data_IF_437328077093
#
_entry.id   IF_437328077093
#
_cell.length_a   1.000
_cell.length_b   1.000
_cell.length_c   1.000
_cell.angle_alpha   90.00
_cell.angle_beta   90.00
_cell.angle_gamma   90.00
#
_symmetry.space_group_name_H-M   'P 1'
#
loop_
_entity.id
_entity.type
_entity.pdbx_description
1 polymer ?
#
# COMPACT_ATOMS: atom_id res chain seq x y z
N UNK A 1 61.37 37.02 42.43
CA UNK A 1 60.44 36.27 41.15
C UNK A 1 60.15 35.05 40.77
N UNK A 2 59.78 33.94 41.59
CA UNK A 2 59.36 32.80 40.62
C UNK A 2 58.78 32.16 41.03
N UNK A 3 57.78 32.29 39.65
CA UNK A 3 56.21 31.66 39.38
C UNK A 3 56.59 30.19 39.53
N UNK A 4 55.57 29.35 40.64
CA UNK A 4 55.75 28.26 40.62
C UNK A 4 54.15 27.77 39.97
N UNK A 5 54.26 26.82 38.48
CA UNK A 5 53.51 26.56 37.74
C UNK A 5 52.25 25.37 38.36
N UNK A 6 51.66 25.49 39.25
CA UNK A 6 50.60 23.85 39.87
C UNK A 6 50.18 23.65 38.37
N UNK A 7 50.76 22.26 37.75
CA UNK A 7 50.09 21.70 37.36
C UNK A 7 48.91 20.91 37.92
N UNK A 8 47.62 21.23 37.71
CA UNK A 8 46.34 20.46 38.10
C UNK A 8 46.31 19.34 37.22
N UNK A 9 46.73 18.10 37.41
CA UNK A 9 46.03 16.75 36.66
C UNK A 9 44.62 16.19 37.12
N UNK A 10 43.55 16.72 35.75
CA UNK A 10 42.46 16.29 35.75
C UNK A 10 42.42 14.69 35.56
N UNK A 11 42.26 13.95 36.80
CA UNK A 11 42.45 12.46 35.96
C UNK A 11 40.80 12.17 35.69
N UNK A 12 40.86 12.19 34.22
CA UNK A 12 39.40 11.93 33.36
C UNK A 12 39.14 10.17 33.37
N UNK A 13 38.62 9.90 34.70
CA UNK A 13 37.74 8.77 34.68
C UNK A 13 37.13 8.54 32.99
N UNK A 14 37.67 8.34 32.43
CA UNK A 14 36.71 7.24 30.77
C UNK A 14 36.67 6.03 31.46
N UNK A 15 35.50 5.86 32.10
CA UNK A 15 34.33 4.63 31.99
C UNK A 15 35.15 3.70 30.53
N UNK A 16 35.92 2.92 30.29
CA UNK A 16 35.37 2.14 28.90
C UNK A 16 33.99 1.11 29.44
N UNK A 17 33.06 1.71 28.57
CA UNK A 17 31.99 1.00 27.92
C UNK A 17 31.73 0.69 26.98
N UNK A 18 32.77 -0.59 26.55
CA UNK A 18 33.57 -1.47 25.66
C UNK A 18 32.27 -2.58 25.22
N UNK A 19 31.37 -2.16 24.65
CA UNK A 19 30.30 -3.30 24.33
C UNK A 19 28.83 -2.47 23.94
N UNK A 20 27.91 -2.66 23.14
CA UNK A 20 26.52 -2.73 22.74
C UNK A 20 25.94 -3.51 24.17
N UNK A 21 25.40 -2.54 24.71
CA UNK A 21 24.51 -3.30 25.71
C UNK A 21 22.78 -2.66 25.20
N UNK A 22 22.22 -4.16 25.24
CA UNK A 22 20.69 -4.11 25.14
C UNK A 22 20.29 -2.89 26.11
N UNK A 23 19.35 -2.01 25.54
CA UNK A 23 19.12 -0.98 26.45
C UNK A 23 17.77 -1.20 27.50
N UNK A 24 16.49 -2.17 26.52
CA UNK A 24 15.42 -2.62 27.27
C UNK A 24 15.27 -3.60 26.78
N UNK A 25 14.25 -4.99 27.13
CA UNK A 25 13.41 -5.51 26.92
C UNK A 25 11.93 -5.36 26.77
N UNK A 26 11.17 -6.10 25.70
CA UNK A 26 9.79 -5.71 26.22
C UNK A 26 8.58 -6.52 26.57
N UNK A 27 9.64 -8.10 27.55
CA UNK A 27 8.58 -8.66 27.91
C UNK A 27 7.32 -9.38 27.51
N UNK A 28 7.36 -9.35 25.97
CA UNK A 28 6.32 -10.26 25.71
C UNK A 28 6.22 -11.53 25.57
N UNK A 29 4.72 -11.66 26.04
CA UNK A 29 4.43 -12.74 26.35
C UNK A 29 4.65 -13.77 24.84
N UNK A 30 4.74 -15.15 25.37
CA UNK A 30 5.04 -15.98 23.78
C UNK A 30 4.93 -17.41 23.71
N UNK A 31 4.22 -18.14 23.32
CA UNK A 31 4.03 -19.27 23.11
C UNK A 31 5.52 -19.72 22.38
N UNK A 32 6.04 -21.09 23.31
CA UNK A 32 7.43 -21.55 22.75
C UNK A 32 6.86 -22.92 22.94
N UNK A 33 8.30 -23.79 22.20
CA UNK A 33 8.51 -24.85 22.10
C UNK A 33 9.99 -24.76 21.36
N UNK A 34 10.73 -25.60 22.36
CA UNK A 34 12.15 -25.70 21.84
C UNK A 34 12.50 -27.03 20.64
N UNK A 35 13.40 -26.41 19.64
CA UNK A 35 13.91 -27.42 18.94
C UNK A 35 14.68 -27.32 18.29
N UNK A 36 15.69 -27.85 17.60
CA UNK A 36 17.30 -27.27 17.00
C UNK A 36 16.92 -26.29 15.90
N UNK A 37 16.01 -26.12 14.94
CA UNK A 37 15.73 -24.84 14.57
C UNK A 37 14.50 -24.10 15.21
N UNK A 38 14.63 -22.91 15.35
CA UNK A 38 13.71 -22.07 16.07
C UNK A 38 13.55 -21.28 14.50
N UNK A 39 11.80 -21.38 14.80
CA UNK A 39 11.06 -20.51 13.58
C UNK A 39 10.11 -19.36 14.50
N UNK A 40 10.52 -18.17 14.07
CA UNK A 40 9.40 -17.35 14.64
C UNK A 40 8.19 -16.65 14.21
N UNK A 41 7.14 -16.84 14.85
CA UNK A 41 6.04 -16.16 14.42
C UNK A 41 5.15 -15.14 14.99
N UNK A 42 4.83 -14.08 14.13
CA UNK A 42 4.03 -13.03 14.39
C UNK A 42 2.41 -13.19 13.63
N UNK A 43 1.69 -13.10 15.00
CA UNK A 43 0.27 -13.14 14.59
C UNK A 43 -0.66 -12.46 15.44
N UNK A 44 -1.76 -11.48 14.87
CA UNK A 44 -2.67 -10.74 15.08
C UNK A 44 -4.12 -11.30 16.12
N UNK A 45 -3.42 -12.14 17.48
CA UNK A 45 -4.01 -12.75 18.63
C UNK A 45 -5.05 -11.58 18.88
N UNK A 46 -5.01 -10.61 19.02
CA UNK A 46 -5.48 -9.79 19.39
C UNK A 46 -5.97 -8.10 18.65
N UNK A 47 -7.31 -7.81 18.11
CA UNK A 47 -7.31 -7.00 16.62
C UNK A 47 -7.14 -5.80 17.25
N UNK A 48 -6.49 -5.18 18.68
CA UNK A 48 -6.80 -3.68 18.86
C UNK A 48 -5.35 -3.39 20.16
N UNK A 49 -4.26 -2.55 19.58
CA UNK A 49 -3.73 -2.13 20.62
C UNK A 49 -4.31 -0.84 21.65
N UNK A 50 -4.75 -0.84 23.10
CA UNK A 50 -5.10 0.15 23.71
C UNK A 50 -4.07 0.90 23.98
N UNK A 51 -4.31 1.77 22.75
CA UNK A 51 -3.79 3.34 22.72
C UNK A 51 -3.90 4.03 23.71
N UNK A 52 -2.86 4.58 24.92
CA UNK A 52 -3.34 5.49 25.94
C UNK A 52 -2.40 7.09 25.71
N UNK A 53 -3.30 7.86 26.25
CA UNK A 53 -2.32 9.44 26.15
C UNK A 53 -1.47 9.44 26.75
N UNK A 54 0.07 9.58 26.74
CA UNK A 54 1.07 9.28 27.52
C UNK A 54 1.81 11.10 27.71
N UNK A 55 1.86 11.44 29.10
CA UNK A 55 2.10 12.72 29.42
C UNK A 55 3.82 12.81 29.44
N UNK A 56 4.28 11.47 28.64
CA UNK A 56 6.16 11.40 29.21
C UNK A 56 6.81 11.53 29.87
N UNK A 57 6.11 12.06 31.36
CA UNK A 57 6.25 11.83 33.08
C UNK A 57 6.96 10.96 33.20
N UNK A 58 6.38 10.12 32.97
CA UNK A 58 7.09 8.29 33.67
C UNK A 58 7.18 7.52 32.28
N UNK A 59 7.74 6.22 32.92
CA UNK A 59 7.89 5.25 31.48
C UNK A 59 6.49 4.55 31.50
N UNK A 60 6.30 4.23 30.10
CA UNK A 60 5.18 4.23 29.59
C UNK A 60 4.58 2.83 29.97
N UNK A 61 3.40 2.37 30.21
CA UNK A 61 2.91 1.14 31.01
C UNK A 61 3.20 0.22 29.41
N UNK A 62 3.71 -0.95 29.79
CA UNK A 62 3.29 -1.89 29.05
C UNK A 62 1.91 -2.12 28.33
N UNK A 63 2.44 -2.82 27.00
CA UNK A 63 1.29 -3.03 25.61
C UNK A 63 0.30 -3.54 26.35
N UNK A 64 -1.28 -2.97 25.89
CA UNK A 64 -2.38 -3.72 26.11
C UNK A 64 -3.10 -4.15 24.92
N UNK A 65 -3.10 -5.25 24.99
CA UNK A 65 -4.21 -5.33 23.73
C UNK A 65 -5.37 -6.16 24.00
N UNK A 66 -6.21 -5.76 22.96
CA UNK A 66 -7.85 -5.93 23.49
C UNK A 66 -8.47 -6.76 22.20
N UNK A 67 -9.49 -7.39 22.15
CA UNK A 67 -10.42 -8.04 20.99
C UNK A 67 -9.72 -9.30 20.73
N UNK A 68 -9.94 -10.56 21.64
CA UNK A 68 -9.21 -12.13 20.48
C UNK A 68 -9.74 -12.45 19.61
N UNK A 69 -9.27 -12.73 18.62
CA UNK A 69 -9.57 -13.10 17.40
C UNK A 69 -9.54 -14.51 17.04
N UNK A 70 -10.37 -14.92 17.06
CA UNK A 70 -10.52 -16.54 16.63
C UNK A 70 -10.32 -17.17 15.73
N UNK A 71 -10.05 -16.13 14.70
CA UNK A 71 -9.04 -16.41 13.61
C UNK A 71 -8.14 -16.41 13.34
N UNK A 72 -7.75 -15.53 14.08
CA UNK A 72 -6.44 -15.39 14.09
C UNK A 72 -5.60 -16.38 14.62
N UNK A 73 -6.08 -16.26 15.56
CA UNK A 73 -5.50 -17.50 16.73
C UNK A 73 -5.96 -19.02 15.85
N UNK A 74 -6.54 -19.63 15.07
CA UNK A 74 -6.25 -20.66 14.61
C UNK A 74 -5.37 -20.63 13.46
N UNK A 75 -4.72 -19.17 12.75
CA UNK A 75 -3.34 -19.19 11.93
C UNK A 75 -2.41 -19.63 13.13
N UNK A 76 -2.36 -19.07 14.10
CA UNK A 76 -1.25 -19.75 15.39
C UNK A 76 -1.10 -21.09 15.37
N UNK A 77 -2.48 -21.23 15.50
CA UNK A 77 -2.60 -23.15 15.70
C UNK A 77 -2.47 -23.78 14.59
N UNK A 78 -2.18 -23.48 13.04
CA UNK A 78 -1.46 -23.98 11.88
C UNK A 78 -0.40 -23.83 12.09
N UNK A 79 0.25 -22.70 12.39
CA UNK A 79 1.74 -22.74 12.34
C UNK A 79 2.13 -23.93 13.37
N UNK A 80 1.39 -24.14 14.80
CA UNK A 80 2.10 -24.87 15.69
C UNK A 80 1.86 -26.42 14.98
N UNK A 81 0.82 -26.60 14.09
CA UNK A 81 0.41 -28.06 13.96
C UNK A 81 1.19 -28.64 13.10
N UNK A 82 1.75 -27.25 12.16
CA UNK A 82 2.06 -28.10 10.55
C UNK A 82 3.55 -28.27 10.81
N UNK A 83 4.43 -27.22 12.53
CA UNK A 83 5.38 -27.49 12.46
C UNK A 83 5.53 -29.05 13.17
N UNK A 84 4.36 -29.32 14.22
CA UNK A 84 4.52 -30.84 14.90
C UNK A 84 4.17 -31.99 13.73
N UNK A 85 3.84 -31.66 12.34
CA UNK A 85 3.63 -32.64 11.35
C UNK A 85 5.17 -32.48 10.72
N UNK A 86 5.99 -31.84 10.34
CA UNK A 86 7.10 -31.52 10.13
C UNK A 86 7.96 -32.21 11.18
N UNK A 87 8.12 -32.13 12.26
CA UNK A 87 8.91 -33.01 13.10
C UNK A 87 8.49 -34.66 12.84
N UNK A 88 7.14 -34.84 12.54
CA UNK A 88 6.68 -36.31 12.39
C UNK A 88 6.88 -37.05 11.39
N UNK A 89 7.67 -36.21 9.96
CA UNK A 89 7.33 -36.32 8.64
C UNK A 89 9.30 -36.90 8.67
N UNK A 90 9.30 -38.16 8.68
CA UNK A 90 10.61 -38.98 8.01
C UNK A 90 11.16 -37.78 6.55
N UNK A 91 10.82 -38.08 5.72
CA UNK A 91 11.01 -37.83 4.64
C UNK A 91 12.04 -35.75 4.69
N UNK A 92 11.48 -34.89 5.44
CA UNK A 92 11.46 -33.49 5.68
C UNK A 92 12.16 -33.04 7.07
N UNK A 93 13.34 -32.91 6.68
CA UNK A 93 14.50 -32.78 7.79
C UNK A 93 14.63 -33.55 8.82
N UNK A 94 15.33 -35.16 8.31
CA UNK A 94 15.03 -36.02 9.13
C UNK A 94 16.04 -36.03 10.58
N UNK A 95 16.04 -36.70 11.53
CA UNK A 95 16.73 -35.97 12.86
C UNK A 95 16.79 -35.00 13.55
N UNK A 96 16.06 -33.95 12.85
CA UNK A 96 16.05 -32.39 13.05
C UNK A 96 14.27 -31.82 13.79
N UNK A 97 14.76 -31.04 14.66
CA UNK A 97 13.78 -30.80 15.45
C UNK A 97 13.29 -28.97 15.17
N UNK A 98 12.17 -28.66 14.67
CA UNK A 98 11.64 -27.90 14.35
C UNK A 98 11.19 -27.37 16.00
N UNK A 99 11.34 -26.12 16.44
CA UNK A 99 11.04 -25.39 17.36
C UNK A 99 10.18 -24.34 17.21
N UNK A 100 9.38 -23.76 18.25
CA UNK A 100 8.73 -22.03 17.54
C UNK A 100 8.72 -20.93 18.40
N UNK A 101 8.68 -19.61 18.45
CA UNK A 101 8.24 -18.61 19.61
C UNK A 101 7.51 -17.63 19.02
N UNK A 102 6.02 -17.83 18.97
CA UNK A 102 5.41 -16.78 18.78
C UNK A 102 4.51 -15.88 19.50
N UNK A 103 4.66 -14.56 18.89
CA UNK A 103 4.02 -13.42 19.52
C UNK A 103 2.94 -12.96 18.89
N UNK A 104 1.96 -12.17 19.84
CA UNK A 104 1.16 -10.98 19.10
C UNK A 104 1.54 -9.75 18.73
N UNK A 105 0.71 -9.35 17.37
CA UNK A 105 1.36 -7.96 17.14
C UNK A 105 0.03 -7.18 17.63
N UNK A 106 -0.81 -7.74 17.47
CA UNK A 106 -2.44 -6.82 18.28
C UNK A 106 -2.60 -5.59 17.21
N UNK A 107 -2.28 -6.65 15.84
CA UNK A 107 -2.60 -5.69 14.75
C UNK A 107 -1.95 -4.49 14.35
N UNK A 108 -0.98 -4.01 15.11
CA UNK A 108 -0.52 -2.69 15.58
C UNK A 108 1.01 -2.83 14.72
N UNK A 109 1.44 -1.61 13.56
CA UNK A 109 2.51 -1.84 13.35
C UNK A 109 3.59 -1.61 14.32
N UNK A 110 3.50 -1.01 15.34
CA UNK A 110 4.56 -0.59 16.60
C UNK A 110 4.61 -1.87 17.27
N UNK A 111 3.46 -2.17 17.75
CA UNK A 111 3.63 -3.38 18.62
C UNK A 111 4.28 -4.70 17.54
N UNK A 112 3.98 -4.97 16.12
CA UNK A 112 4.51 -6.12 15.52
C UNK A 112 6.04 -5.54 15.58
N UNK A 113 6.40 -4.36 15.53
CA UNK A 113 8.16 -3.86 15.91
C UNK A 113 8.28 -4.97 16.83
N UNK A 114 8.21 -4.36 18.10
CA UNK A 114 8.63 -4.65 19.24
C UNK A 114 8.69 -6.35 19.66
N UNK A 115 7.66 -7.26 18.63
CA UNK A 115 7.64 -8.22 18.87
C UNK A 115 9.22 -8.77 17.51
N UNK A 116 9.18 -8.55 16.69
CA UNK A 116 10.30 -8.37 15.72
C UNK A 116 11.49 -8.65 16.55
N UNK A 117 11.29 -7.26 17.14
CA UNK A 117 12.95 -6.85 17.52
C UNK A 117 12.77 -8.08 18.91
N UNK A 118 12.11 -8.82 19.84
CA UNK A 118 12.22 -9.46 20.45
C UNK A 118 12.29 -11.27 19.93
N UNK A 119 12.33 -11.29 18.77
CA UNK A 119 12.69 -12.78 17.89
C UNK A 119 14.05 -12.60 17.64
N UNK A 120 14.39 -11.17 17.07
CA UNK A 120 15.71 -10.91 16.45
C UNK A 120 16.56 -10.75 17.85
N UNK A 121 16.30 -10.11 18.33
CA UNK A 121 17.83 -10.03 19.65
C UNK A 121 18.11 -11.62 19.96
N UNK A 122 19.32 -12.11 19.59
CA UNK A 122 19.68 -13.05 20.22
C UNK A 122 20.25 -13.21 21.40
N UNK A 123 20.47 -14.18 22.17
CA UNK A 123 21.50 -14.50 23.74
C UNK A 123 22.75 -13.47 23.48
N UNK A 124 22.74 -12.89 24.16
CA UNK A 124 24.31 -12.44 24.91
C UNK A 124 24.34 -12.81 26.04
N UNK A 125 25.19 -13.62 26.64
CA UNK A 125 25.76 -14.62 27.97
C UNK A 125 24.99 -15.58 28.15
N UNK A 126 25.87 -16.12 28.44
CA UNK A 126 25.51 -18.36 28.65
C UNK A 126 25.62 -18.35 30.65
N UNK A 127 25.20 -18.11 31.72
CA UNK A 127 25.12 -18.67 32.94
C UNK A 127 24.17 -17.95 33.54
N UNK A 128 23.02 -18.71 34.68
CA UNK A 128 22.87 -19.75 34.86
C UNK A 128 21.26 -19.83 34.66
N UNK A 129 20.66 -19.95 33.07
CA UNK A 129 21.81 -19.68 32.04
C UNK A 129 20.86 -19.00 30.64
N UNK A 130 19.58 -18.91 30.21
CA UNK A 130 19.82 -17.24 29.49
C UNK A 130 18.30 -17.06 29.56
N UNK A 131 17.63 -16.00 29.82
CA UNK A 131 16.92 -15.14 30.06
C UNK A 131 16.50 -14.90 28.19
N UNK A 132 17.10 -15.16 27.29
CA UNK A 132 17.15 -14.84 25.89
C UNK A 132 17.02 -16.72 25.09
N UNK A 133 15.65 -16.39 24.88
CA UNK A 133 15.57 -17.52 23.77
C UNK A 133 16.45 -17.75 22.75
N UNK A 134 16.41 -18.83 21.83
CA UNK A 134 17.33 -19.20 20.97
C UNK A 134 17.18 -17.95 20.19
N UNK A 135 17.76 -17.97 19.23
CA UNK A 135 17.62 -16.83 17.81
C UNK A 135 16.66 -17.55 16.88
N UNK A 136 15.77 -16.98 16.21
CA UNK A 136 15.24 -17.59 15.03
C UNK A 136 15.81 -17.37 13.81
N UNK A 137 15.66 -18.42 13.12
CA UNK A 137 16.66 -18.81 11.83
C UNK A 137 15.44 -18.33 10.51
N UNK A 138 14.13 -17.93 10.96
CA UNK A 138 13.04 -17.42 10.14
C UNK A 138 11.93 -16.81 10.37
N UNK A 139 11.07 -15.98 9.93
CA UNK A 139 10.13 -15.51 10.75
C UNK A 139 9.12 -15.58 9.95
N UNK A 140 7.55 -16.23 10.54
CA UNK A 140 5.95 -16.39 9.91
C UNK A 140 5.61 -15.03 9.88
N UNK A 141 5.39 -14.07 9.70
CA UNK A 141 4.77 -12.94 9.60
C UNK A 141 4.88 -11.97 8.45
N UNK A 142 3.88 -10.44 8.47
CA UNK A 142 2.55 -10.64 9.20
C UNK A 142 1.70 -10.98 8.32
N UNK A 143 0.14 -10.74 9.03
CA UNK A 143 -1.22 -10.73 7.73
C UNK A 143 -1.06 -9.59 7.40
N UNK A 144 -0.87 -7.87 8.35
CA UNK A 144 -1.15 -6.85 7.93
C UNK A 144 -0.05 -6.06 6.65
N UNK A 145 -0.49 -5.88 5.66
CA UNK A 145 0.74 -5.67 4.67
C UNK A 145 1.65 -3.83 5.61
N UNK A 146 0.83 -3.29 6.28
CA UNK A 146 2.03 -2.14 7.20
C UNK A 146 2.57 -2.33 8.12
N UNK A 147 2.39 -4.00 9.16
CA UNK A 147 2.91 -4.92 10.04
C UNK A 147 4.16 -5.49 9.17
N UNK A 148 3.85 -5.99 8.10
CA UNK A 148 4.87 -6.82 6.93
C UNK A 148 5.38 -6.01 7.02
N UNK A 149 5.37 -4.33 6.51
CA UNK A 149 6.59 -3.62 6.07
C UNK A 149 7.27 -3.35 7.19
N UNK A 150 7.16 -2.93 8.43
CA UNK A 150 7.65 -2.93 9.44
C UNK A 150 8.44 -4.05 9.74
N UNK A 151 8.27 -4.88 9.85
CA UNK A 151 9.10 -6.19 10.50
C UNK A 151 10.32 -6.18 9.39
N UNK A 152 9.60 -6.29 7.80
CA UNK A 152 10.86 -6.82 6.62
C UNK A 152 12.04 -5.28 6.77
N UNK A 153 11.36 -4.48 6.67
CA UNK A 153 12.39 -3.11 7.17
C UNK A 153 13.36 -2.83 7.56
N UNK A 154 13.03 -3.73 9.10
CA UNK A 154 13.78 -3.66 10.46
C UNK A 154 15.06 -5.33 10.47
N UNK A 155 14.08 -6.02 10.12
CA UNK A 155 15.03 -7.61 9.87
C UNK A 155 15.17 -7.67 8.65
N UNK A 156 15.03 -7.10 7.78
CA UNK A 156 15.40 -7.65 6.29
C UNK A 156 17.39 -7.01 5.87
N UNK A 157 17.68 -5.64 6.69
CA UNK A 157 19.41 -5.41 6.92
C UNK A 157 19.93 -6.69 7.43
N UNK A 158 19.19 -7.30 8.18
CA UNK A 158 19.69 -8.08 8.92
C UNK A 158 19.42 -10.04 8.86
N UNK A 159 19.23 -9.94 7.16
CA UNK A 159 19.02 -11.07 6.15
C UNK A 159 18.27 -11.99 6.91
N UNK A 160 17.02 -11.68 7.81
CA UNK A 160 16.43 -12.54 8.73
C UNK A 160 15.12 -12.87 7.08
N UNK A 161 14.88 -14.35 6.92
CA UNK A 161 13.90 -14.66 6.08
C UNK A 161 12.36 -14.13 6.57
N UNK A 162 11.53 -13.60 6.04
CA UNK A 162 10.27 -13.23 6.11
C UNK A 162 8.95 -13.90 5.25
N UNK A 163 8.39 -14.95 5.86
CA UNK A 163 7.14 -15.66 4.78
C UNK A 163 6.08 -15.01 5.57
N UNK A 164 5.64 -13.90 4.96
CA UNK A 164 3.99 -13.59 5.52
C UNK A 164 2.86 -14.45 4.89
N UNK A 165 2.09 -15.06 4.89
CA UNK A 165 0.78 -15.35 5.00
C UNK A 165 -0.27 -14.88 4.17
N UNK A 166 -0.81 -13.37 4.39
CA UNK A 166 -1.48 -12.70 4.01
C UNK A 166 -1.13 -11.63 3.49
N UNK A 167 -0.20 -10.81 3.49
CA UNK A 167 0.15 -9.31 3.19
C UNK A 167 0.11 -9.51 1.98
N UNK A 168 -0.90 -8.79 0.86
CA UNK A 168 -0.79 -8.93 -0.43
C UNK A 168 -0.11 -7.36 -0.98
N UNK A 169 -0.09 -6.30 -0.13
CA UNK A 169 0.66 -5.14 -0.71
C UNK A 169 1.29 -5.36 -2.13
N UNK A 170 1.41 -4.74 -3.38
CA UNK A 170 2.02 -4.80 -4.26
C UNK A 170 3.62 -4.33 -3.87
N UNK A 171 3.72 -2.88 -3.00
CA UNK A 171 4.52 -2.39 -2.47
C UNK A 171 5.50 -3.47 -1.90
N UNK A 172 5.32 -4.66 -1.28
CA UNK A 172 6.18 -5.88 -0.70
C UNK A 172 6.92 -6.40 -1.57
N UNK A 173 6.63 -6.24 -2.97
CA UNK A 173 7.42 -6.76 -4.20
C UNK A 173 8.72 -6.67 -4.62
N UNK A 174 8.86 -5.39 -3.66
CA UNK A 174 10.21 -4.39 -4.45
C UNK A 174 11.60 -5.14 -3.54
N UNK A 175 12.27 -5.93 -4.46
CA UNK A 175 13.62 -6.85 -3.74
C UNK A 175 14.69 -6.22 -3.78
N UNK A 176 14.62 -4.32 -4.32
CA UNK A 176 15.63 -3.77 -3.35
C UNK A 176 15.89 -3.00 -2.12
N UNK A 177 14.09 -3.06 -1.93
CA UNK A 177 13.79 -2.64 -0.46
C UNK A 177 13.10 -3.72 0.40
N UNK A 178 12.97 -4.62 -0.14
CA UNK A 178 12.65 -5.85 0.74
C UNK A 178 13.41 -7.26 0.55
N UNK A 179 14.52 -7.37 0.64
CA UNK A 179 15.05 -8.87 -0.38
C UNK A 179 14.73 -9.68 0.53
N UNK A 180 14.62 -10.02 1.72
CA UNK A 180 14.08 -11.40 2.26
C UNK A 180 12.63 -11.53 2.54
N UNK A 181 11.88 -10.87 1.64
CA UNK A 181 10.61 -11.14 2.30
C UNK A 181 10.36 -11.98 1.19
N UNK A 182 8.85 -12.92 1.66
CA UNK A 182 8.26 -14.05 1.05
C UNK A 182 7.20 -13.62 1.35
N UNK A 183 6.07 -14.39 0.31
CA UNK A 183 4.41 -14.62 1.11
C UNK A 183 3.83 -15.78 0.33
N UNK A 184 3.14 -16.75 0.80
CA UNK A 184 2.31 -17.50 0.27
C UNK A 184 1.10 -17.12 -0.54
N UNK A 185 0.55 -15.97 -0.25
CA UNK A 185 -0.66 -14.87 -1.12
C UNK A 185 -0.06 -13.88 -2.26
N UNK A 186 -0.69 -14.10 -3.25
CA UNK A 186 -0.22 -13.08 -4.35
C UNK A 186 -0.24 -11.73 -3.72
N UNK A 187 0.06 -10.94 -4.96
CA UNK A 187 0.14 -9.64 -4.68
C UNK A 187 -1.48 -9.19 -5.40
N UNK A 188 -1.83 -7.93 -4.77
CA UNK A 188 -3.01 -6.60 -5.09
C UNK A 188 -2.70 -6.72 -6.29
N UNK A 189 -1.62 -6.56 -6.94
CA UNK A 189 -1.09 -6.19 -8.49
C UNK A 189 -2.29 -6.90 -9.32
N UNK A 190 -2.22 -8.21 -9.07
CA UNK A 190 -3.52 -8.71 -9.82
C UNK A 190 -4.81 -8.70 -9.57
N UNK A 191 -5.05 -8.44 -8.53
CA UNK A 191 -6.55 -7.99 -8.21
C UNK A 191 -6.70 -6.43 -8.69
N UNK A 192 -5.64 -5.38 -8.54
CA UNK A 192 -5.85 -4.05 -9.31
C UNK A 192 -6.19 -4.55 -10.83
N UNK A 193 -5.67 -5.53 -11.51
CA UNK A 193 -5.86 -5.37 -12.67
C UNK A 193 -6.94 -5.91 -13.63
N UNK A 194 -7.33 -7.12 -12.37
CA UNK A 194 -8.67 -7.94 -12.65
C UNK A 194 -10.37 -6.90 -12.45
N UNK A 195 -9.88 -5.63 -11.55
CA UNK A 195 -10.74 -5.09 -10.94
C UNK A 195 -10.65 -4.11 -12.44
N UNK A 196 -9.73 -3.25 -13.02
CA UNK A 196 -9.66 -2.88 -14.19
C UNK A 196 -10.23 -3.40 -15.55
N UNK A 197 -10.04 -4.88 -15.03
CA UNK A 197 -10.21 -5.26 -16.75
C UNK A 197 -11.58 -5.71 -16.35
N UNK A 198 -12.76 -5.47 -15.16
CA UNK A 198 -13.98 -5.43 -15.02
C UNK A 198 -14.84 -3.79 -15.88
N UNK A 199 -13.74 -2.56 -14.88
CA UNK A 199 -14.36 -1.70 -15.42
C UNK A 199 -14.24 -1.29 -16.96
N UNK A 200 -13.10 -2.02 -17.30
CA UNK A 200 -13.08 -1.81 -19.02
C UNK A 200 -14.60 -2.81 -19.77
N UNK A 201 -14.71 -3.78 -19.14
CA UNK A 201 -15.59 -4.86 -19.51
C UNK A 201 -17.20 -4.62 -19.71
N UNK A 202 -17.36 -3.88 -18.42
CA UNK A 202 -18.66 -3.03 -18.41
C UNK A 202 -18.59 -1.77 -18.87
N UNK A 203 -17.77 -1.22 -19.28
CA UNK A 203 -17.68 0.32 -19.91
C UNK A 203 -17.64 1.11 -18.81
N UNK A 204 -17.77 0.92 -17.63
CA UNK A 204 -17.97 1.69 -16.12
C UNK A 204 -16.99 3.20 -16.22
N UNK A 205 -18.08 4.15 -16.49
CA UNK A 205 -17.30 5.60 -16.47
C UNK A 205 -16.98 6.78 -15.31
N UNK A 206 -17.80 6.21 -14.33
CA UNK A 206 -17.52 6.89 -12.55
C UNK A 206 -17.56 5.71 -11.61
N UNK A 207 -16.61 6.04 -11.00
CA UNK A 207 -16.01 4.80 -10.58
C UNK A 207 -15.70 5.55 -9.14
N UNK A 208 -15.98 5.24 -8.02
CA UNK A 208 -15.69 5.81 -6.72
C UNK A 208 -14.60 4.26 -6.38
N UNK A 209 -13.91 4.79 -5.31
CA UNK A 209 -12.84 4.10 -4.76
C UNK A 209 -12.92 4.33 -3.19
N UNK A 210 -13.18 3.20 -2.70
CA UNK A 210 -12.70 3.62 -1.02
C UNK A 210 -11.78 2.33 -0.52
N UNK A 211 -11.30 2.72 -0.01
CA UNK A 211 -9.36 2.12 0.86
C UNK A 211 -9.63 2.32 1.81
N UNK A 212 -8.79 1.88 2.89
CA UNK A 212 -8.17 1.45 4.35
C UNK A 212 -7.09 2.47 4.03
N UNK A 213 -6.91 3.40 5.30
CA UNK A 213 -6.08 4.02 5.23
C UNK A 213 -4.86 3.17 5.70
N UNK A 214 -4.24 2.74 5.16
CA UNK A 214 -3.25 1.74 5.49
C UNK A 214 -2.49 1.44 4.56
N UNK A 215 -1.24 0.85 4.56
CA UNK A 215 -0.27 0.48 3.33
C UNK A 215 -0.90 -0.83 2.46
N UNK A 216 -2.34 -1.36 2.98
CA UNK A 216 -2.82 -2.40 1.59
C UNK A 216 -3.51 -1.76 1.10
N UNK A 217 -4.45 -0.49 2.08
CA UNK A 217 -5.94 0.47 1.30
C UNK A 217 -4.95 1.07 0.10
N UNK A 218 -3.77 1.61 0.63
CA UNK A 218 -2.93 2.78 -0.33
C UNK A 218 -2.35 1.95 -1.42
N UNK A 219 -1.79 1.53 -1.49
CA UNK A 219 -0.76 0.30 -2.35
C UNK A 219 -2.32 -0.21 -3.62
N UNK A 220 -3.13 -0.67 -2.37
CA UNK A 220 -4.45 -1.13 -3.76
C UNK A 220 -4.92 -0.50 -4.48
N UNK A 221 -5.42 0.89 -4.18
CA UNK A 221 -5.94 1.94 -4.65
C UNK A 221 -4.93 2.56 -5.91
N UNK A 222 -3.73 3.04 -5.40
CA UNK A 222 -2.61 3.08 -6.38
C UNK A 222 -2.25 2.24 -7.65
N UNK A 223 -1.99 0.91 -7.00
CA UNK A 223 -2.25 0.23 -8.83
C UNK A 223 -3.55 -0.10 -9.34
N UNK A 224 -4.67 0.07 -8.94
CA UNK A 224 -6.13 -0.05 -9.43
C UNK A 224 -5.57 1.45 -10.48
N UNK A 225 -5.95 2.54 -9.65
CA UNK A 225 -5.32 3.63 -10.43
C UNK A 225 -4.43 3.98 -11.31
N UNK A 226 -3.75 2.94 -11.42
CA UNK A 226 -2.03 3.04 -12.74
C UNK A 226 -2.56 2.16 -13.54
N UNK A 227 -3.34 1.16 -13.40
CA UNK A 227 -3.70 0.22 -14.61
C UNK A 227 -5.07 1.01 -15.47
N UNK A 228 -5.97 1.58 -14.33
CA UNK A 228 -6.40 2.34 -15.72
C UNK A 228 -6.22 4.06 -16.52
N UNK A 229 -4.98 4.24 -15.46
CA UNK A 229 -4.69 5.38 -15.72
C UNK A 229 -3.78 5.44 -17.62
N UNK A 230 -2.85 4.50 -17.26
CA UNK A 230 -1.84 3.68 -18.18
C UNK A 230 -2.88 3.61 -19.88
N UNK A 231 -4.28 2.95 -19.22
CA UNK A 231 -5.05 2.71 -20.44
C UNK A 231 -5.47 3.39 -21.07
N UNK A 232 -6.04 4.63 -20.18
CA UNK A 232 -6.68 5.79 -20.43
C UNK A 232 -5.84 6.66 -21.40
N UNK A 233 -4.53 6.52 -21.05
CA UNK A 233 -3.26 7.34 -21.99
C UNK A 233 -3.11 7.18 -22.89
N UNK A 234 -2.64 5.38 -23.24
CA UNK A 234 -2.79 5.15 -24.45
C UNK A 234 -4.17 5.06 -25.51
N UNK A 235 -5.23 5.46 -25.00
CA UNK A 235 -6.62 5.13 -25.50
C UNK A 235 -6.30 6.81 -25.81
N UNK A 236 -6.29 8.02 -25.23
CA UNK A 236 -5.98 9.13 -25.55
C UNK A 236 -4.94 9.90 -27.14
N UNK A 237 -3.93 8.81 -26.56
CA UNK A 237 -2.89 8.90 -27.28
C UNK A 237 -2.92 8.28 -29.19
N UNK A 238 -4.19 7.11 -28.56
CA UNK A 238 -4.08 6.40 -30.37
C UNK A 238 -5.60 7.26 -31.23
N UNK A 239 -6.26 8.12 -29.97
CA UNK A 239 -7.54 9.07 -30.49
C UNK A 239 -6.50 10.31 -30.86
N UNK A 240 -5.98 10.81 -30.28
CA UNK A 240 -4.89 12.03 -30.83
C UNK A 240 -4.40 12.02 -31.85
N UNK A 241 -3.53 10.82 -32.46
CA UNK A 241 -3.00 10.03 -33.79
C UNK A 241 -4.08 10.41 -34.95
N UNK A 242 -5.11 9.70 -34.32
CA UNK A 242 -6.47 9.48 -35.08
C UNK A 242 -7.55 11.13 -35.85
N UNK A 243 -7.26 11.53 -34.58
CA UNK A 243 -7.89 13.23 -34.91
C UNK A 243 -6.71 13.33 -35.67
N UNK A 244 -5.17 13.78 -35.50
CA UNK A 244 -4.51 14.83 -36.19
C UNK A 244 -4.57 13.68 -37.88
N UNK A 245 -4.83 12.97 -38.06
CA UNK A 245 -4.83 12.00 -39.15
C UNK A 245 -6.01 12.15 -40.18
N UNK A 246 -7.09 12.44 -39.21
CA UNK A 246 -8.45 12.71 -39.80
C UNK A 246 -8.57 14.29 -40.31
N UNK A 247 -8.13 15.04 -39.75
CA UNK A 247 -7.83 16.36 -40.09
C UNK A 247 -6.76 16.63 -41.65
N UNK A 248 -5.73 15.74 -41.58
CA UNK A 248 -4.55 16.09 -42.63
C UNK A 248 -5.31 15.28 -44.01
N UNK A 249 -6.14 13.97 -43.69
CA UNK A 249 -6.89 13.42 -44.76
C UNK A 249 -8.19 14.23 -45.35
N UNK A 250 -9.15 14.65 -44.23
CA UNK A 250 -10.29 15.17 -44.46
C UNK A 250 -10.43 17.03 -44.52
N UNK A 251 -9.24 17.59 -44.38
CA UNK A 251 -9.25 19.04 -44.35
C UNK A 251 -9.76 19.74 -43.36
N UNK A 252 -10.43 19.11 -42.39
CA UNK A 252 -11.99 19.49 -41.67
C UNK A 252 -11.32 18.61 -39.77
N UNK A 253 -11.67 19.42 -38.98
CA UNK A 253 -11.74 18.55 -37.80
C UNK A 253 -12.92 17.52 -37.88
N UNK A 254 -12.46 16.33 -36.87
CA UNK A 254 -13.40 15.59 -36.57
C UNK A 254 -15.03 15.84 -35.74
N UNK A 255 -15.38 15.70 -36.89
CA UNK A 255 -17.65 16.02 -36.59
C UNK A 255 -17.91 15.00 -35.49
N UNK A 256 -18.70 15.88 -34.74
CA UNK A 256 -19.94 14.81 -34.24
C UNK A 256 -20.07 13.18 -34.79
N UNK A 257 -20.39 12.01 -33.99
CA UNK A 257 -21.07 10.84 -34.54
C UNK A 257 -22.55 11.22 -35.14
N UNK A 258 -22.14 10.79 -36.49
CA UNK A 258 -23.34 11.14 -37.10
C UNK A 258 -23.60 12.40 -38.01
N UNK A 259 -22.89 12.96 -38.13
CA UNK A 259 -21.95 13.82 -39.79
C UNK A 259 -22.15 13.50 -40.84
N UNK A 260 -22.47 14.67 -41.88
CA UNK A 260 -22.57 14.34 -42.93
C UNK A 260 -21.00 13.74 -44.08
N UNK A 261 -21.16 12.57 -44.64
CA UNK A 261 -19.79 12.23 -44.78
C UNK A 261 -19.30 13.17 -45.70
N UNK A 262 -17.68 13.72 -45.21
CA UNK A 262 -16.59 13.85 -45.48
C UNK A 262 -15.86 13.50 -46.52
N UNK A 263 -15.34 13.89 -47.43
CA UNK A 263 -14.90 13.76 -48.96
C UNK A 263 -13.04 14.01 -48.31
N UNK A 264 -12.44 12.92 -48.50
CA UNK A 264 -10.71 12.84 -48.42
C UNK A 264 -10.08 14.38 -49.27
N UNK A 265 -9.42 15.02 -49.10
CA UNK A 265 -8.64 16.21 -49.80
C UNK A 265 -7.43 15.51 -49.98
N UNK A 266 -6.57 14.95 -49.15
CA UNK A 266 -5.41 14.03 -49.29
C UNK A 266 -5.42 12.51 -49.75
N UNK A 267 -4.83 12.03 -50.70
CA UNK A 267 -4.50 10.47 -50.89
C UNK A 267 -3.81 9.68 -49.17
N UNK A 268 -4.30 9.15 -48.49
CA UNK A 268 -3.69 8.08 -47.25
C UNK A 268 -1.85 7.76 -47.46
N UNK A 269 -2.09 7.23 -48.69
CA UNK A 269 -0.52 7.27 -49.73
C UNK A 269 0.31 7.94 -49.49
N UNK A 270 -0.05 9.19 -49.55
CA UNK A 270 0.50 10.48 -49.34
C UNK A 270 1.09 11.10 -48.31
N UNK A 271 0.69 9.95 -47.02
CA UNK A 271 1.05 10.75 -45.81
C UNK A 271 2.03 10.50 -45.17
N UNK A 272 3.20 11.39 -44.94
CA UNK A 272 4.25 11.58 -44.51
C UNK A 272 4.48 11.91 -42.64
N UNK A 273 5.04 10.84 -41.75
CA UNK A 273 5.22 11.60 -40.44
C UNK A 273 5.44 13.02 -39.96
N UNK A 274 5.95 13.62 -40.72
CA UNK A 274 6.46 14.75 -40.14
C UNK A 274 4.92 15.94 -40.32
N UNK A 275 3.89 15.89 -41.67
CA UNK A 275 2.39 16.23 -41.72
C UNK A 275 1.78 15.75 -40.06
N UNK A 276 1.87 14.66 -40.10
CA UNK A 276 1.62 13.65 -39.06
C UNK A 276 1.68 14.80 -37.48
N UNK A 277 3.16 14.95 -37.16
CA UNK A 277 3.64 15.56 -36.62
C UNK A 277 2.95 17.34 -36.34
N UNK A 278 3.02 17.56 -37.47
CA UNK A 278 2.47 19.30 -37.66
C UNK A 278 0.95 19.31 -37.08
N UNK A 279 -0.16 18.35 -37.51
CA UNK A 279 -1.60 18.06 -37.32
C UNK A 279 -1.39 17.87 -35.91
N UNK A 280 -1.04 16.66 -35.32
CA UNK A 280 -0.23 16.50 -33.45
C UNK A 280 -0.53 17.85 -32.61
N UNK A 281 0.45 18.83 -32.80
CA UNK A 281 0.76 19.84 -32.43
C UNK A 281 -0.35 20.85 -32.31
N UNK A 282 -1.47 21.04 -33.18
CA UNK A 282 -2.37 21.66 -33.22
C UNK A 282 -3.70 20.80 -32.51
N UNK A 283 -3.85 19.19 -32.46
CA UNK A 283 -5.10 18.92 -32.37
C UNK A 283 -5.32 18.91 -31.29
N UNK A 284 -6.69 19.23 -31.02
CA UNK A 284 -7.83 19.63 -29.82
C UNK A 284 -9.10 18.75 -29.92
N UNK A 285 -9.43 18.06 -29.16
CA UNK A 285 -10.51 17.45 -29.29
C UNK A 285 -11.26 17.15 -28.13
N UNK A 286 -12.38 17.00 -27.71
CA UNK A 286 -13.32 16.23 -26.29
C UNK A 286 -13.16 14.37 -27.00
N UNK A 287 -12.91 14.29 -25.78
CA UNK A 287 -12.96 12.63 -25.62
C UNK A 287 -14.69 12.25 -25.10
N UNK A 288 -14.33 10.86 -25.36
CA UNK A 288 -16.20 10.10 -25.54
C UNK A 288 -15.99 10.35 -24.07
N UNK A 289 -15.09 10.16 -23.09
CA UNK A 289 -15.46 10.95 -21.51
C UNK A 289 -15.64 12.25 -21.00
N UNK A 290 -15.64 12.86 -22.04
CA UNK A 290 -16.20 14.46 -21.99
C UNK A 290 -14.53 15.37 -21.58
N UNK A 291 -13.77 14.77 -21.60
CA UNK A 291 -12.34 15.59 -21.15
C UNK A 291 -12.01 16.43 -22.55
N UNK A 292 -11.34 17.17 -22.43
CA UNK A 292 -10.59 18.19 -23.43
C UNK A 292 -8.81 17.51 -23.55
N UNK A 293 -8.42 17.33 -25.03
CA UNK A 293 -7.34 16.49 -25.48
C UNK A 293 -6.52 17.05 -26.04
N UNK A 294 -5.27 17.78 -26.03
CA UNK A 294 -4.77 18.67 -26.65
C UNK A 294 -3.54 18.41 -26.16
N UNK A 295 -2.26 19.23 -27.11
CA UNK A 295 -1.04 19.28 -26.41
C UNK A 295 -0.17 20.26 -26.19
N UNK A 296 0.46 20.82 -25.41
CA UNK A 296 1.60 22.28 -25.51
C UNK A 296 2.46 22.12 -26.31
N UNK A 297 3.41 23.30 -26.39
CA UNK A 297 4.22 23.96 -27.32
C UNK A 297 5.53 22.50 -26.97
N UNK A 298 5.58 21.81 -25.64
CA UNK A 298 6.93 20.76 -25.68
C UNK A 298 5.69 19.67 -25.97
N UNK A 299 4.87 19.25 -26.37
CA UNK A 299 4.19 18.22 -26.60
C UNK A 299 3.60 17.33 -25.40
N UNK A 300 3.16 18.10 -24.07
CA UNK A 300 2.58 17.42 -23.08
C UNK A 300 1.10 17.67 -23.14
N UNK A 301 0.01 16.90 -22.22
CA UNK A 301 -0.84 17.31 -22.16
C UNK A 301 -1.06 17.63 -20.82
N UNK A 302 -2.02 18.53 -20.81
CA UNK A 302 -3.00 19.08 -19.83
C UNK A 302 -2.57 18.41 -18.63
N UNK A 303 -2.59 19.02 -17.50
CA UNK A 303 -1.97 18.67 -16.14
C UNK A 303 -3.21 19.36 -15.61
N UNK A 304 -4.20 18.11 -15.26
CA UNK A 304 -5.56 18.48 -14.37
C UNK A 304 -5.15 17.77 -13.09
N UNK A 305 -5.63 18.24 -12.13
CA UNK A 305 -5.25 17.53 -10.29
C UNK A 305 -6.30 18.07 -9.63
N UNK A 306 -7.13 17.45 -9.19
CA UNK A 306 -8.46 17.98 -7.98
C UNK A 306 -7.32 18.15 -6.40
N UNK A 307 -7.84 19.32 -6.07
CA UNK A 307 -6.88 19.69 -4.72
C UNK A 307 -7.72 18.78 -3.50
N UNK A 308 -7.62 18.47 -2.77
CA UNK A 308 -8.63 17.54 -2.08
C UNK A 308 -7.60 17.67 -0.36
N UNK A 309 -8.80 18.48 0.54
CA UNK A 309 -8.68 18.51 1.83
C UNK A 309 -8.86 17.08 2.96
N UNK A 310 -7.70 17.44 3.89
CA UNK A 310 -8.11 16.06 5.06
C UNK A 310 -9.22 16.57 5.97
N UNK A 311 -10.26 16.73 6.28
CA UNK A 311 -10.80 17.47 6.85
C UNK A 311 -11.78 16.49 8.32
N UNK A 312 -11.29 16.58 9.60
CA UNK A 312 -12.10 15.51 10.11
C UNK A 312 -13.73 16.08 11.04
N UNK A 313 -14.66 15.68 10.71
CA UNK A 313 -16.01 15.88 10.75
C UNK A 313 -16.18 14.99 11.39
N UNK A 314 -17.21 14.67 12.82
CA UNK A 314 -17.64 13.90 13.28
C UNK A 314 -16.66 12.43 13.64
N UNK A 315 -15.19 13.27 14.23
CA UNK A 315 -14.40 11.87 14.09
C UNK A 315 -13.82 10.73 12.75
N UNK A 316 -14.78 10.87 12.19
CA UNK A 316 -14.06 10.61 11.15
C UNK A 316 -13.06 11.35 10.15
N UNK A 317 -12.11 11.40 9.12
CA UNK A 317 -11.67 11.66 8.24
C UNK A 317 -12.17 11.30 7.00
N UNK A 318 -12.54 13.04 6.32
CA UNK A 318 -13.48 13.17 4.83
C UNK A 318 -12.34 13.89 4.09
N UNK A 319 -12.59 12.90 2.93
CA UNK A 319 -12.16 13.75 1.56
C UNK A 319 -12.79 14.73 1.04
N UNK A 320 -12.27 15.77 1.21
CA UNK A 320 -13.34 16.94 0.51
C UNK A 320 -12.66 17.73 -0.77
N UNK A 321 -12.96 17.41 -1.90
CA UNK A 321 -12.44 18.47 -2.91
C UNK A 321 -12.48 19.93 -2.56
N UNK A 322 -11.37 20.25 -2.49
CA UNK A 322 -11.33 21.99 -1.82
C UNK A 322 -10.95 22.84 -3.20
N UNK A 323 -10.72 22.04 -4.30
CA UNK A 323 -10.13 23.17 -5.80
C UNK A 323 -10.15 21.82 -6.54
N UNK A 324 -9.31 22.55 -7.38
CA UNK A 324 -8.80 22.19 -8.96
C UNK A 324 -7.92 22.79 -9.54
N UNK A 325 -7.23 22.05 -9.93
CA UNK A 325 -5.49 22.94 -10.50
C UNK A 325 -5.78 22.31 -12.03
N UNK A 326 -5.55 23.55 -12.72
CA UNK A 326 -5.55 22.87 -14.56
C UNK A 326 -4.42 23.59 -14.93
N UNK A 327 -3.94 23.32 -15.71
CA UNK A 327 -2.91 23.79 -16.95
C UNK A 327 -3.45 24.21 -18.14
N UNK A 328 -3.25 25.65 -18.44
CA UNK A 328 -4.00 25.93 -19.57
C UNK A 328 -2.93 25.77 -21.07
N UNK A 329 -3.04 25.88 -22.02
CA UNK A 329 -2.11 25.77 -23.37
C UNK A 329 -1.22 27.19 -23.57
N UNK A 330 -0.41 26.87 -23.41
CA UNK A 330 1.08 27.80 -23.23
C UNK A 330 1.48 27.86 -21.71
N UNK A 331 1.27 27.34 -20.79
CA UNK A 331 2.12 27.28 -19.37
C UNK A 331 1.60 27.80 -18.70
N UNK A 332 0.92 28.77 -18.96
CA UNK A 332 -0.60 29.27 -17.78
C UNK A 332 -1.00 28.49 -16.87
N UNK A 333 -1.62 28.35 -15.89
CA UNK A 333 -2.41 27.41 -14.66
C UNK A 333 -3.51 28.12 -14.12
N UNK A 334 -4.42 27.44 -14.13
CA UNK A 334 -5.61 28.15 -13.19
C UNK A 334 -5.70 26.96 -11.91
N UNK A 335 -5.48 27.77 -10.39
CA UNK A 335 -5.55 26.92 -9.41
C UNK A 335 -7.22 27.66 -8.97
N UNK A 336 -7.73 26.59 -8.45
CA UNK A 336 -9.37 27.12 -8.26
C UNK A 336 -9.52 26.60 -6.70
N UNK A 337 -9.39 27.64 -5.72
CA UNK A 337 -9.44 27.02 -4.49
C UNK A 337 -10.48 27.36 -3.83
N UNK A 338 -12.10 26.99 -3.38
CA UNK A 338 -13.19 26.76 -2.51
C UNK A 338 -12.47 26.85 -0.98
N UNK A 339 -12.50 28.46 -0.91
CA UNK A 339 -12.57 28.67 0.75
C UNK A 339 -14.12 28.91 1.09
N UNK A 340 -14.28 27.96 2.38
CA UNK A 340 -15.55 27.64 2.26
C UNK A 340 -16.44 28.99 3.65
N UNK A 341 -17.29 29.49 2.96
CA UNK A 341 -18.53 29.59 3.63
C UNK A 341 -19.83 28.32 3.82
N UNK A 342 -19.88 27.78 4.98
CA UNK A 342 -21.07 27.31 5.42
C UNK A 342 -22.26 26.86 4.54
N UNK A 343 -22.89 25.56 4.12
CA UNK A 343 -24.21 25.36 4.06
C UNK A 343 -24.89 25.04 2.64
N UNK A 344 -25.45 23.62 2.94
CA UNK A 344 -25.94 22.64 2.10
C UNK A 344 -27.34 22.77 1.49
N UNK A 345 -26.97 22.71 0.14
CA UNK A 345 -28.67 22.05 -0.19
C UNK A 345 -28.74 21.49 -1.57
N UNK A 346 -29.07 20.28 -1.05
CA UNK A 346 -29.44 19.13 -2.47
C UNK A 346 -30.83 19.27 -2.68
N UNK A 347 -30.24 19.50 -3.95
CA UNK A 347 -31.83 19.07 -5.37
C UNK A 347 -30.87 18.21 -6.59
N UNK A 348 -30.94 16.99 -6.67
CA UNK A 348 -31.56 16.23 -7.95
C UNK A 348 -31.04 16.27 -9.10
N UNK A 349 -30.93 14.42 -9.29
CA UNK A 349 -30.53 13.92 -10.64
C UNK A 349 -30.09 12.49 -10.45
N UNK A 350 -31.09 12.28 -11.72
CA UNK A 350 -30.84 10.73 -12.18
C UNK A 350 -30.17 9.99 -11.84
N UNK A 351 -29.67 9.13 -11.25
CA UNK A 351 -28.64 7.87 -11.50
C UNK A 351 -28.41 7.12 -12.42
N UNK A 352 -27.47 7.11 -13.72
CA UNK A 352 -27.73 5.89 -14.28
C UNK A 352 -27.02 4.88 -14.59
N UNK A 353 -27.11 3.81 -14.93
CA UNK A 353 -26.51 2.49 -14.98
C UNK A 353 -25.26 1.99 -15.70
N UNK A 354 -24.47 3.43 -15.28
CA UNK A 354 -23.14 3.78 -15.78
C UNK A 354 -21.78 4.20 -14.11
N UNK A 355 -22.46 3.65 -13.46
CA UNK A 355 -21.77 3.77 -12.06
C UNK A 355 -21.33 2.49 -11.19
N UNK A 356 -20.47 2.19 -11.26
CA UNK A 356 -19.84 1.02 -9.90
C UNK A 356 -19.00 1.56 -8.51
N UNK A 357 -19.09 1.13 -8.00
CA UNK A 357 -18.55 1.40 -6.21
C UNK A 357 -17.63 0.55 -6.33
N UNK A 358 -16.01 0.55 -6.17
CA UNK A 358 -15.13 -0.58 -6.29
C UNK A 358 -14.93 -0.06 -4.47
N UNK A 359 -14.54 -0.80 -3.49
CA UNK A 359 -14.06 -1.36 -2.28
C UNK A 359 -13.26 -2.12 -2.26
N UNK A 360 -11.91 -1.55 -1.87
CA UNK A 360 -10.60 -2.85 -1.63
C UNK A 360 -10.35 -2.54 0.11
N UNK A 361 -11.66 -3.12 0.70
CA UNK A 361 -11.77 -3.52 1.87
C UNK A 361 -11.82 -4.90 2.06
N UNK A 362 -10.74 -5.27 2.91
CA UNK A 362 -10.77 -6.65 3.65
C UNK A 362 -10.09 -6.97 4.70
N UNK A 363 -10.74 -6.28 5.99
CA UNK A 363 -10.50 -6.49 7.20
C UNK A 363 -11.97 -6.31 7.95
N UNK A 364 -12.52 -7.82 8.05
CA UNK A 364 -13.94 -7.77 9.01
C UNK A 364 -15.42 -8.59 8.15
N UNK A 365 -15.09 -8.89 7.03
CA UNK A 365 -15.79 -10.38 6.53
C UNK A 365 -17.58 -9.51 6.38
N UNK A 366 -17.76 -7.82 7.04
CA UNK A 366 -19.17 -7.54 6.34
C UNK A 366 -19.07 -6.15 5.79
N UNK A 367 -19.46 -6.14 4.85
CA UNK A 367 -19.60 -4.43 3.99
C UNK A 367 -21.12 -4.77 4.10
N UNK A 368 -21.50 -3.94 5.46
CA UNK A 368 -23.42 -3.85 4.94
C UNK A 368 -23.15 -2.67 4.59
N UNK A 369 -23.43 -2.75 2.63
CA UNK A 369 -24.20 -1.40 1.65
C UNK A 369 -25.57 -1.52 2.30
N UNK A 370 -25.84 -0.35 2.34
CA UNK A 370 -27.10 -0.04 2.70
C UNK A 370 -27.95 -0.29 1.04
N UNK A 371 -29.03 -0.89 0.95
CA UNK A 371 -29.62 -1.38 -0.18
C UNK A 371 -29.87 -0.61 -0.72
N UNK A 372 -29.52 0.00 -2.09
CA UNK A 372 -29.83 0.41 -2.95
C UNK A 372 -28.72 0.61 -4.52
N UNK A 373 -27.94 0.46 -4.28
CA UNK A 373 -26.44 0.84 -5.36
C UNK A 373 -26.40 -0.81 -6.45
N UNK A 374 -26.73 -0.68 -7.56
CA UNK A 374 -27.10 -1.73 -8.65
C UNK A 374 -25.62 -2.61 -8.86
N UNK A 375 -24.70 -2.03 -8.15
CA UNK A 375 -22.99 -2.37 -8.94
C UNK A 375 -21.88 -2.15 -7.39
N UNK A 376 -21.91 -2.73 -6.49
CA UNK A 376 -20.81 -2.95 -5.36
C UNK A 376 -19.77 -3.90 -6.43
N UNK A 377 -18.70 -4.35 -6.22
CA UNK A 377 -17.82 -5.22 -6.79
C UNK A 377 -17.13 -5.58 -5.78
N UNK A 378 -16.86 -6.70 -4.77
CA UNK A 378 -15.71 -6.86 -4.08
C UNK A 378 -15.06 -8.12 -4.81
N UNK A 379 -13.11 -8.16 -5.09
CA UNK A 379 -12.11 -8.82 -5.72
C UNK A 379 -11.75 -9.09 -4.24
N UNK A 380 -11.61 -11.02 -4.40
CA UNK A 380 -10.89 -11.27 -2.97
C UNK A 380 -9.73 -12.19 -3.94
N UNK A 381 -8.56 -12.20 -3.59
CA UNK A 381 -7.77 -13.35 -3.51
C UNK A 381 -8.56 -14.64 -3.49
N UNK A 382 -8.76 -15.75 -4.11
CA UNK A 382 -8.72 -17.31 -3.51
C UNK A 382 -8.04 -17.42 -2.40
N UNK A 383 -9.28 -17.69 -1.61
CA UNK A 383 -8.67 -18.74 -0.42
C UNK A 383 -7.77 -19.77 -1.03
N UNK A 384 -6.08 -20.07 -0.47
CA UNK A 384 -6.45 -21.70 0.15
C UNK A 384 -7.03 -22.21 0.36
N UNK A 385 -8.25 -22.96 0.65
CA UNK A 385 -9.12 -23.74 0.93
C UNK A 385 -8.01 -24.83 1.90
N UNK A 386 -8.20 -24.91 3.44
CA UNK A 386 -7.89 -25.72 4.04
C UNK A 386 -8.78 -26.25 5.05
#
# INVERSE_FOLDING_TARGET
MQRVFLLSCVALYLSPVSGCELFARFDMPCLFKQGDIMIGGIFPVSIKEIVGTYTFEKEPPAVKCAGFDLRAFRWTQVMIFAIEEINKEPALLPNITLGYRILNSCESPTNTLRAALTLASGAEEMDSTSACPPAVSALIAESGSSQSIAVAGTLGPFQVPIVSYFSTCACLSDRAKYPTFFRTIPSDYFQAKALAALVKRFGWQWIGTIQSDNAYGRNGILAFTEELRVSYNVYNAVYAIAHALHELVFCQPAGKPGGKPVMPCLNVSEIQPKQVTDHLQRVHFRNQFGDDVFFDDNGDPPASYDLINWQLRDGHVQHVTVGHFASAAKGDYKLSVQEERDSVEDRGKRFPHQCALISVQWERGELKLKENHPAALIVSPVPMEL
#
